data_IF_420871001944
#
_entry.id   IF_420871001944
#
_cell.length_a   1.000
_cell.length_b   1.000
_cell.length_c   1.000
_cell.angle_alpha   90.00
_cell.angle_beta   90.00
_cell.angle_gamma   90.00
#
_symmetry.space_group_name_H-M   'P 1'
#
loop_
_entity.id
_entity.type
_entity.pdbx_description
1 polymer ?
#
# COMPACT_ATOMS: atom_id res chain seq x y z
N UNK A 1 7.90 2.63 10.03
CA UNK A 1 7.65 1.23 10.63
C UNK A 1 6.54 0.90 11.74
N UNK A 2 6.06 1.97 12.53
CA UNK A 2 4.84 1.82 13.41
C UNK A 2 3.67 2.39 12.06
N UNK A 3 3.58 3.30 11.87
CA UNK A 3 2.20 3.78 10.80
C UNK A 3 2.09 2.40 9.57
N UNK A 4 2.74 1.83 9.39
CA UNK A 4 2.89 0.81 8.07
C UNK A 4 2.04 -0.26 9.01
N UNK A 5 2.02 -0.67 10.15
CA UNK A 5 2.02 -1.55 11.40
C UNK A 5 0.51 -1.52 11.27
N UNK A 6 0.04 0.38 12.17
CA UNK A 6 -1.46 0.35 12.04
C UNK A 6 -2.30 0.42 11.18
N UNK A 7 -1.75 0.44 9.46
CA UNK A 7 -2.68 0.44 8.67
C UNK A 7 -2.93 -1.20 8.10
N UNK A 8 -2.04 -1.91 8.41
CA UNK A 8 -1.99 -3.09 8.35
C UNK A 8 -3.18 -4.04 9.36
N UNK A 9 -2.86 -3.65 10.36
CA UNK A 9 -4.06 -3.66 11.90
C UNK A 9 -5.70 -3.12 11.79
N UNK A 10 -5.72 -2.19 10.93
CA UNK A 10 -6.98 -1.40 10.60
C UNK A 10 -7.54 -2.71 9.46
N UNK A 11 -6.91 -2.73 8.34
CA UNK A 11 -7.21 -3.82 7.16
C UNK A 11 -7.57 -4.93 7.85
N UNK A 12 -7.09 -5.62 8.56
CA UNK A 12 -7.25 -6.61 9.01
C UNK A 12 -8.80 -6.92 10.06
N UNK A 13 -9.04 -5.49 10.70
CA UNK A 13 -9.67 -5.54 11.90
C UNK A 13 -11.17 -5.48 10.33
N UNK A 14 -10.80 -4.70 9.45
CA UNK A 14 -12.12 -4.35 8.55
C UNK A 14 -12.44 -5.59 7.67
N UNK A 15 -11.60 -6.26 7.21
CA UNK A 15 -11.80 -7.86 6.72
C UNK A 15 -12.77 -8.81 7.82
N UNK A 16 -12.15 -8.92 8.60
CA UNK A 16 -13.55 -9.39 9.91
C UNK A 16 -14.56 -8.63 9.89
N UNK A 17 -14.48 -7.55 10.10
CA UNK A 17 -16.08 -7.26 10.35
C UNK A 17 -16.91 -6.79 9.07
N UNK A 18 -16.47 -6.86 7.95
CA UNK A 18 -16.87 -7.30 6.44
C UNK A 18 -16.40 -8.30 5.58
N UNK A 19 -16.67 -9.23 5.99
CA UNK A 19 -16.02 -10.17 5.23
C UNK A 19 -16.23 -10.64 3.98
N UNK A 20 -15.45 -9.66 2.69
CA UNK A 20 -15.92 -9.61 1.43
C UNK A 20 -14.65 -9.93 0.93
N UNK A 21 -14.55 -10.97 -0.23
CA UNK A 21 -13.32 -11.10 -1.25
C UNK A 21 -12.77 -10.01 -1.96
N UNK A 22 -13.46 -8.55 -1.56
CA UNK A 22 -13.44 -7.50 -2.56
C UNK A 22 -12.46 -6.88 -1.14
N UNK A 23 -12.58 -6.70 0.44
CA UNK A 23 -11.76 -6.03 1.05
C UNK A 23 -10.84 -7.00 1.57
N UNK A 24 -11.18 -8.45 1.76
CA UNK A 24 -9.72 -9.19 1.34
C UNK A 24 -8.60 -8.84 0.39
N UNK A 25 -9.28 -8.92 -0.72
CA UNK A 25 -8.17 -8.88 -1.70
C UNK A 25 -7.28 -7.79 -1.52
N UNK A 26 -8.06 -6.43 -1.38
CA UNK A 26 -7.76 -5.04 -1.44
C UNK A 26 -6.47 -4.99 -0.01
N UNK A 27 -7.36 -5.57 1.24
CA UNK A 27 -5.85 -5.92 2.30
C UNK A 27 -4.57 -6.71 2.06
N UNK A 28 -4.82 -8.11 1.42
CA UNK A 28 -3.87 -8.61 1.09
C UNK A 28 -2.30 -7.98 -0.34
N UNK A 29 -3.39 -7.24 -1.24
CA UNK A 29 -2.18 -6.71 -1.85
C UNK A 29 -1.54 -5.41 -1.72
N UNK A 30 -2.29 -4.73 -0.48
CA UNK A 30 -1.30 -3.12 0.42
C UNK A 30 -0.51 -4.09 1.14
N UNK A 31 -0.80 -4.62 2.04
CA UNK A 31 -0.16 -5.26 3.53
C UNK A 31 1.24 -6.23 2.51
N UNK A 32 1.20 -6.96 1.28
CA UNK A 32 2.40 -7.79 0.63
C UNK A 32 2.81 -6.93 0.27
N UNK A 33 2.54 -5.40 -0.83
CA UNK A 33 3.43 -4.70 -0.99
C UNK A 33 4.08 -3.90 0.08
N UNK A 34 3.63 -3.13 1.15
CA UNK A 34 3.95 -2.65 2.27
C UNK A 34 5.72 -3.34 3.12
N UNK A 35 5.37 -4.52 2.59
CA UNK A 35 6.54 -6.03 3.15
C UNK A 35 7.37 -5.56 2.08
N UNK A 36 7.42 -5.84 0.67
CA UNK A 36 7.95 -6.33 -0.21
C UNK A 36 8.72 -5.21 -0.32
N UNK A 37 8.15 -3.46 -0.74
CA UNK A 37 9.15 -2.03 -0.79
C UNK A 37 9.57 -1.71 0.01
N UNK A 38 9.39 -2.54 1.76
CA UNK A 38 10.25 -1.95 2.93
C UNK A 38 11.54 -3.00 2.95
N UNK A 39 11.78 -4.51 2.50
CA UNK A 39 12.56 -5.40 2.47
C UNK A 39 13.28 -4.57 1.04
N UNK A 40 12.84 -4.06 0.11
CA UNK A 40 13.80 -3.82 -0.93
C UNK A 40 14.24 -2.84 -0.71
N UNK A 41 13.81 -1.55 -0.19
CA UNK A 41 14.08 -0.05 0.24
C UNK A 41 15.56 -0.57 1.02
N UNK A 42 15.24 -1.74 2.08
CA UNK A 42 16.35 -2.07 2.69
C UNK A 42 17.38 -2.48 2.34
N UNK A 43 17.32 -3.35 1.51
CA UNK A 43 18.28 -4.14 0.62
C UNK A 43 19.00 -3.25 -0.50
N UNK A 44 18.44 -2.20 -0.91
CA UNK A 44 19.16 -0.96 -1.95
C UNK A 44 19.60 0.10 -0.60
N UNK A 45 19.71 0.33 0.33
CA UNK A 45 20.30 0.78 1.49
C UNK A 45 21.60 0.21 1.62
N UNK A 46 21.91 -1.10 1.63
CA UNK A 46 22.70 -1.88 2.27
C UNK A 46 23.81 -1.90 1.19
N UNK A 47 23.17 -1.61 -0.17
CA UNK A 47 24.30 -1.79 -1.30
C UNK A 47 24.83 -0.24 -1.75
N UNK A 48 24.81 0.50 -0.92
CA UNK A 48 25.06 2.21 -1.00
C UNK A 48 24.33 2.81 -2.26
N UNK A 49 23.07 1.94 -2.98
CA UNK A 49 22.29 2.83 -3.86
C UNK A 49 20.91 3.10 -2.80
N UNK A 50 21.43 4.10 -2.36
CA UNK A 50 20.09 5.31 -1.82
C UNK A 50 19.76 6.04 -3.20
N UNK A 51 19.02 4.79 -4.26
CA UNK A 51 17.96 5.42 -5.04
C UNK A 51 17.40 6.44 -4.82
N UNK A 52 17.62 7.58 -5.12
CA UNK A 52 16.66 8.76 -5.11
C UNK A 52 15.60 8.21 -5.32
N UNK A 53 14.43 7.24 -5.39
CA UNK A 53 13.56 7.10 -5.96
C UNK A 53 12.48 8.39 -5.55
N UNK A 54 12.83 9.02 -5.92
CA UNK A 54 11.96 10.56 -5.74
C UNK A 54 10.78 10.46 -5.16
N UNK A 55 10.23 10.45 -3.64
CA UNK A 55 9.04 10.30 -3.13
C UNK A 55 7.92 10.85 -3.82
N UNK A 56 7.83 10.28 -4.87
CA UNK A 56 6.45 10.22 -5.98
C UNK A 56 5.43 10.60 -4.89
N UNK A 57 5.13 11.67 -6.09
CA UNK A 57 3.25 12.48 -5.46
C UNK A 57 2.47 11.39 -5.37
N UNK A 58 2.58 10.30 -6.31
CA UNK A 58 1.75 9.21 -6.35
C UNK A 58 1.75 8.06 -4.72
N UNK A 59 2.91 8.40 -3.95
CA UNK A 59 3.06 7.48 -2.35
C UNK A 59 2.54 8.35 -1.47
N UNK A 60 2.35 9.92 -1.48
CA UNK A 60 1.25 10.67 -0.85
C UNK A 60 -0.01 10.77 -1.16
N UNK A 61 -0.83 10.75 -2.44
CA UNK A 61 -1.76 10.21 -2.62
C UNK A 61 -2.57 8.86 -2.49
N UNK A 62 -1.15 8.11 -2.58
CA UNK A 62 -1.78 6.66 -2.57
C UNK A 62 -2.06 6.38 -0.86
N UNK A 63 -1.53 6.92 -0.07
CA UNK A 63 -1.58 7.23 1.77
C UNK A 63 -2.66 7.81 1.81
N UNK A 64 -3.10 9.21 1.42
CA UNK A 64 -4.20 9.99 1.83
C UNK A 64 -5.67 9.54 1.55
N UNK A 65 -5.51 8.38 -0.08
CA UNK A 65 -7.08 7.90 -0.48
C UNK A 65 -7.05 6.45 0.34
N UNK A 66 -5.87 5.94 0.72
CA UNK A 66 -5.60 4.41 1.63
C UNK A 66 -6.50 4.92 3.23
N UNK A 67 -6.13 5.80 3.97
CA UNK A 67 -6.58 6.46 5.34
C UNK A 67 -7.63 7.03 5.15
N UNK A 68 -8.26 7.66 3.86
CA UNK A 68 -9.71 7.79 4.27
C UNK A 68 -10.44 6.97 3.78
N UNK A 69 -10.03 5.87 2.79
CA UNK A 69 -10.98 4.50 3.13
C UNK A 69 -11.15 3.81 4.05
N UNK A 70 -9.94 3.61 4.81
CA UNK A 70 -10.39 2.92 6.23
C UNK A 70 -11.28 3.60 7.15
N UNK A 71 -11.13 5.45 7.28
CA UNK A 71 -11.56 6.19 8.17
C UNK A 71 -13.06 6.02 7.97
N UNK A 72 -13.77 5.89 6.40
CA UNK A 72 -15.14 5.72 5.77
C UNK A 72 -15.86 4.43 6.33
N UNK A 73 -14.90 3.45 5.87
CA UNK A 73 -14.95 1.96 6.45
C UNK A 73 -15.86 1.73 8.07
N UNK A 74 -14.65 2.22 9.03
CA UNK A 74 -14.90 2.55 10.03
C UNK A 74 -15.79 3.04 10.58
N UNK A 75 -16.66 4.42 9.67
CA UNK A 75 -17.50 5.19 10.14
C UNK A 75 -18.38 4.38 9.78
N UNK A 76 -18.80 3.19 9.41
CA UNK A 76 -20.11 2.25 8.90
C UNK A 76 -21.22 2.70 8.46
N UNK A 77 -21.16 3.93 7.99
CA UNK A 77 -21.92 5.21 6.80
C UNK A 77 -22.55 4.37 5.51
N UNK A 78 -23.99 3.94 5.69
CA UNK A 78 -24.25 2.99 4.02
C UNK A 78 -24.01 3.68 3.21
N UNK A 79 -24.20 5.35 2.92
CA UNK A 79 -24.06 6.06 1.85
C UNK A 79 -22.72 6.30 1.11
N UNK A 80 -21.71 6.06 1.81
CA UNK A 80 -20.58 6.32 1.73
C UNK A 80 -19.55 5.15 1.59
N UNK A 81 -20.62 4.05 1.54
CA UNK A 81 -19.67 2.73 1.55
C UNK A 81 -19.20 3.00 0.06
N UNK A 82 -19.96 2.63 -1.03
CA UNK A 82 -19.29 2.84 -2.05
C UNK A 82 -18.22 3.33 -2.53
N UNK A 83 -18.57 5.06 -1.96
CA UNK A 83 -16.95 5.37 -2.06
C UNK A 83 -15.84 4.82 -1.34
N UNK A 84 -16.26 4.47 0.07
CA UNK A 84 -14.72 3.75 0.48
C UNK A 84 -14.69 2.54 -0.30
N UNK A 85 -15.05 1.70 -0.93
CA UNK A 85 -14.70 0.85 -1.83
C UNK A 85 -13.94 1.21 -3.04
N UNK A 86 -14.71 2.50 -3.94
CA UNK A 86 -13.54 3.57 -5.10
C UNK A 86 -12.55 3.84 -4.51
N UNK A 87 -12.15 4.23 -3.24
CA UNK A 87 -11.26 5.10 -2.82
C UNK A 87 -10.14 3.86 -1.94
N UNK A 88 -10.92 2.43 -1.53
CA UNK A 88 -9.51 1.47 -1.30
C UNK A 88 -8.93 0.96 -2.54
N UNK A 89 -9.91 0.57 -3.59
CA UNK A 89 -9.32 -0.12 -4.83
C UNK A 89 -8.33 1.20 -5.76
N UNK A 90 -8.69 2.55 -5.81
CA UNK A 90 -7.72 3.69 -5.88
C UNK A 90 -6.34 3.58 -5.47
N UNK A 91 -6.74 3.20 -4.09
CA UNK A 91 -5.22 3.31 -3.34
C UNK A 91 -4.33 2.13 -3.84
N UNK A 92 -5.15 0.44 -3.73
CA UNK A 92 -4.33 -0.31 -4.77
C UNK A 92 -4.35 -0.61 -5.58
N UNK A 93 -4.63 0.16 -6.99
CA UNK A 93 -4.05 0.39 -7.87
C UNK A 93 -2.90 1.66 -7.95
N UNK A 94 -2.69 2.81 -6.98
CA UNK A 94 -1.54 3.21 -7.05
C UNK A 94 -0.90 2.29 -6.04
N UNK A 95 -1.03 1.41 -5.24
CA UNK A 95 0.17 1.13 -4.41
C UNK A 95 0.77 -0.27 -5.84
N UNK A 96 -0.27 -0.75 -6.57
CA UNK A 96 1.01 -1.28 -7.33
C UNK A 96 2.07 -0.53 -8.26
N UNK A 97 1.17 0.38 -8.88
CA UNK A 97 2.10 1.27 -9.51
C UNK A 97 2.99 1.80 -9.27
N UNK A 98 3.13 2.16 -7.93
CA UNK A 98 4.47 2.77 -6.85
C UNK A 98 5.22 1.36 -6.86
N UNK A 99 4.52 0.14 -6.51
CA UNK A 99 5.69 -0.95 -6.55
C UNK A 99 6.24 -1.30 -7.97
N UNK A 100 5.82 -1.27 -9.01
CA UNK A 100 6.49 -1.57 -10.51
C UNK A 100 7.77 -0.27 -10.41
N UNK A 101 7.39 0.90 -10.51
CA UNK A 101 8.64 2.11 -10.34
C UNK A 101 9.59 1.74 -9.15
N UNK A 102 9.39 1.00 -7.96
CA UNK A 102 10.74 0.43 -7.32
C UNK A 102 11.18 -0.33 -7.82
N UNK A 103 10.33 -1.63 -8.25
CA UNK A 103 11.11 -3.16 -9.09
C UNK A 103 12.17 -2.68 -9.87
N UNK A 104 11.55 -1.52 -10.41
CA UNK A 104 11.91 -1.08 -11.55
C UNK A 104 13.39 -0.66 -11.65
N UNK A 105 12.93 0.19 -10.74
CA UNK A 105 14.79 0.86 -10.14
C UNK A 105 15.73 -0.06 -9.37
N UNK A 106 15.36 -1.07 -8.89
CA UNK A 106 16.01 -1.79 -8.39
C UNK A 106 16.67 -3.25 -9.55
N UNK A 107 15.98 -3.13 -10.27
CA UNK A 107 16.23 -3.78 -11.84
C UNK A 107 17.92 -4.28 -12.04
N UNK A 108 18.15 -3.26 -12.47
CA UNK A 108 19.53 -3.03 -12.38
C UNK A 108 20.77 -4.11 -11.32
N UNK A 109 20.44 -3.50 -10.03
CA UNK A 109 20.94 -4.27 -8.95
C UNK A 109 21.02 -5.64 -9.20
N UNK A 110 20.20 -6.46 -9.25
CA UNK A 110 19.10 -7.61 -9.01
C UNK A 110 19.88 -8.21 -10.40
N UNK A 111 20.38 -7.63 -11.30
CA UNK A 111 20.90 -8.23 -12.51
C UNK A 111 22.43 -8.36 -12.24
N UNK A 112 23.16 -7.90 -11.43
CA UNK A 112 24.31 -7.90 -10.89
C UNK A 112 24.98 -9.23 -10.12
N UNK A 113 25.84 -10.40 -11.08
CA UNK A 113 26.13 -11.34 -10.29
C UNK A 113 26.88 -10.83 -8.63
#
# INVERSE_FOLDING_TARGET
>A
VADKLMVAAALIVLVQWQPSMSMAFAAIVIISREITVSALREWMAELGARTNVAVSTVGKYKTAFQMIAITVFLLNWPPLEMLAYALLYTAVVLTLWSMFIYLKAAWPYLKQP
#
